data_IF_923302637062
#
_entry.id   IF_923302637062
#
_cell.length_a   1.000
_cell.length_b   1.000
_cell.length_c   1.000
_cell.angle_alpha   90.00
_cell.angle_beta   90.00
_cell.angle_gamma   90.00
#
_symmetry.space_group_name_H-M   'P 1'
#
loop_
_entity.id
_entity.type
_entity.pdbx_description
1 polymer ?
#
# COMPACT_ATOMS: atom_id res chain seq x y z
N UNK A 1 16.72 18.99 -3.68
CA UNK A 1 15.61 18.46 -3.06
C UNK A 1 14.56 18.20 -3.03
N UNK A 2 13.95 18.76 -4.52
CA UNK A 2 12.88 18.33 -4.05
C UNK A 2 11.73 17.45 -4.55
N UNK A 3 12.53 16.51 -5.12
CA UNK A 3 11.90 15.14 -5.20
C UNK A 3 11.98 13.87 -4.29
N UNK A 4 12.11 14.00 -3.17
CA UNK A 4 11.81 13.56 -2.14
C UNK A 4 10.41 12.64 -1.70
N UNK A 5 9.86 11.89 -1.09
CA UNK A 5 8.65 11.48 -0.47
C UNK A 5 8.19 12.17 0.34
N UNK A 6 6.99 13.09 0.69
CA UNK A 6 7.04 13.53 1.58
C UNK A 6 6.23 12.44 3.37
N UNK A 7 6.57 12.90 4.27
CA UNK A 7 6.27 11.36 5.18
C UNK A 7 5.81 12.75 6.36
N UNK A 8 5.15 12.14 7.04
CA UNK A 8 4.81 12.46 8.55
C UNK A 8 5.02 11.42 9.38
N UNK A 9 5.49 12.16 11.24
CA UNK A 9 5.48 11.25 12.17
C UNK A 9 4.29 11.17 12.86
N UNK A 10 4.37 10.34 13.95
CA UNK A 10 3.72 10.45 15.33
C UNK A 10 3.97 9.21 16.23
N UNK A 11 3.72 9.86 17.85
CA UNK A 11 3.99 8.52 18.73
C UNK A 11 5.24 8.94 19.13
N UNK A 12 6.31 8.65 20.23
CA UNK A 12 7.14 8.75 20.73
C UNK A 12 8.01 7.68 20.16
N UNK A 13 9.91 8.91 19.75
CA UNK A 13 10.57 8.48 18.90
C UNK A 13 11.37 7.33 19.49
N UNK A 14 10.95 6.88 20.89
CA UNK A 14 11.86 6.20 21.64
C UNK A 14 11.52 4.52 21.79
N UNK A 15 10.09 4.23 21.01
CA UNK A 15 9.30 3.03 20.62
C UNK A 15 9.89 2.71 19.47
N UNK A 16 9.28 1.65 19.05
CA UNK A 16 9.51 0.81 18.00
C UNK A 16 9.63 1.31 16.92
N UNK A 17 10.01 1.47 15.78
CA UNK A 17 9.22 2.37 14.52
C UNK A 17 8.95 1.33 13.64
N UNK A 18 8.03 2.35 13.13
CA UNK A 18 6.53 1.23 12.28
C UNK A 18 6.70 2.62 10.72
N UNK A 19 7.32 1.89 9.75
CA UNK A 19 6.50 2.70 8.58
C UNK A 19 5.17 2.34 7.92
N UNK A 20 4.31 2.76 7.88
CA UNK A 20 2.77 2.61 7.16
C UNK A 20 3.07 3.32 5.52
N UNK A 21 2.76 2.92 4.43
CA UNK A 21 2.23 3.14 3.05
C UNK A 21 1.51 2.99 2.62
N UNK A 22 0.60 3.76 2.20
CA UNK A 22 -0.78 3.69 1.58
C UNK A 22 -0.73 3.03 0.20
N UNK A 23 -2.11 2.67 -0.50
CA UNK A 23 -2.16 2.12 -1.48
C UNK A 23 -2.71 3.09 -2.41
N UNK A 24 -2.87 3.25 -4.20
CA UNK A 24 -2.71 4.17 -4.95
C UNK A 24 -4.03 4.64 -5.02
N UNK A 25 -4.26 5.76 -5.37
CA UNK A 25 -5.25 6.53 -5.51
C UNK A 25 -5.73 7.28 -3.72
N UNK A 26 -4.65 7.15 -2.92
CA UNK A 26 -4.87 7.55 -1.53
C UNK A 26 -4.15 8.11 -0.82
N UNK A 27 -4.01 8.29 0.29
CA UNK A 27 -3.06 9.44 1.21
C UNK A 27 -2.69 8.77 2.20
N UNK A 28 -1.74 9.69 3.38
CA UNK A 28 -1.72 9.30 4.47
C UNK A 28 -2.94 9.39 5.52
N UNK A 29 -3.89 10.14 5.19
CA UNK A 29 -5.23 9.78 5.11
C UNK A 29 -6.03 8.62 5.46
N UNK A 30 -5.43 7.83 4.81
CA UNK A 30 -5.67 6.22 5.08
C UNK A 30 -5.94 5.32 6.42
N UNK A 31 -4.75 6.24 6.93
CA UNK A 31 -4.37 5.34 8.15
C UNK A 31 -4.89 6.03 9.63
N UNK A 32 -5.65 7.24 9.48
CA UNK A 32 -6.56 7.86 10.24
C UNK A 32 -6.87 6.63 11.42
N UNK A 33 -7.75 6.08 11.19
CA UNK A 33 -8.75 5.13 12.18
C UNK A 33 -7.36 4.64 12.95
N UNK A 34 -5.94 4.50 12.80
CA UNK A 34 -5.22 3.43 13.26
C UNK A 34 -4.56 4.37 14.08
N UNK A 35 -4.25 5.18 13.78
CA UNK A 35 -2.90 6.37 14.46
C UNK A 35 -3.00 6.14 15.85
N UNK A 36 -4.02 6.56 16.41
CA UNK A 36 -4.16 6.65 18.04
C UNK A 36 -3.57 5.29 18.46
N UNK A 37 -3.99 4.05 18.20
CA UNK A 37 -3.41 2.77 19.03
C UNK A 37 -2.26 2.53 18.49
N UNK A 38 -1.53 2.96 17.15
CA UNK A 38 -0.30 2.16 17.07
C UNK A 38 0.62 3.70 17.32
N UNK A 39 0.01 5.26 17.44
CA UNK A 39 1.38 5.44 18.21
C UNK A 39 1.16 5.78 19.13
N UNK A 40 0.25 5.33 20.37
CA UNK A 40 0.78 4.75 21.42
C UNK A 40 1.49 3.55 22.01
N UNK A 41 2.12 3.08 20.61
CA UNK A 41 3.21 1.82 20.84
C UNK A 41 4.32 1.51 19.75
N UNK A 42 3.98 2.56 19.10
CA UNK A 42 5.14 2.96 17.83
C UNK A 42 5.73 4.68 18.09
N UNK A 43 6.83 4.72 17.37
CA UNK A 43 6.80 4.98 16.74
C UNK A 43 6.85 5.25 15.16
N UNK A 44 5.38 5.89 14.83
CA UNK A 44 5.27 5.92 13.29
C UNK A 44 5.56 6.35 12.25
N UNK A 45 5.47 6.34 11.11
CA UNK A 45 6.19 7.09 9.98
C UNK A 45 5.37 6.57 8.75
N UNK A 46 4.64 7.80 8.71
CA UNK A 46 4.00 7.94 7.09
C UNK A 46 4.15 8.04 5.94
N UNK A 47 4.76 7.67 4.59
CA UNK A 47 4.88 8.05 4.04
C UNK A 47 3.89 7.88 2.66
N UNK A 48 3.83 9.12 2.11
CA UNK A 48 3.33 9.54 0.88
C UNK A 48 3.86 9.03 -0.21
N UNK A 49 3.53 8.19 -1.44
CA UNK A 49 3.63 7.89 -2.79
C UNK A 49 4.07 9.25 -3.70
N UNK A 50 4.82 9.30 -4.18
CA UNK A 50 4.89 10.50 -5.33
C UNK A 50 3.35 10.62 -5.87
N UNK A 51 3.31 11.61 -6.60
CA UNK A 51 1.89 12.10 -6.98
C UNK A 51 1.24 11.99 -6.15
N UNK A 52 0.90 11.62 -4.43
CA UNK A 52 -0.17 11.21 -3.99
C UNK A 52 0.18 12.74 -2.80
N UNK A 53 -1.24 13.03 -2.01
CA UNK A 53 -0.78 14.18 -1.15
C UNK A 53 0.13 15.24 -1.22
N UNK A 54 1.21 15.06 0.10
CA UNK A 54 1.77 16.47 -0.51
C UNK A 54 3.57 15.80 -0.87
N UNK A 55 3.39 14.62 -1.74
CA UNK A 55 4.30 14.20 -1.98
C UNK A 55 4.41 14.75 -3.97
N UNK A 56 5.50 15.56 -3.98
CA UNK A 56 5.98 15.42 -5.28
C UNK A 56 5.73 14.70 -6.12
N UNK A 57 6.10 14.73 -7.49
CA UNK A 57 6.50 13.81 -9.03
C UNK A 57 7.87 14.12 -8.78
N UNK A 58 8.46 12.59 -9.05
CA UNK A 58 10.17 13.35 -9.56
C UNK A 58 10.27 14.23 -10.55
N UNK A 59 11.22 15.02 -10.71
CA UNK A 59 11.48 16.26 -12.09
C UNK A 59 12.19 15.38 -13.03
N UNK A 60 12.60 14.33 -12.63
CA UNK A 60 13.04 13.03 -13.71
C UNK A 60 12.31 11.75 -13.53
N UNK A 61 10.90 11.64 -14.88
CA UNK A 61 10.41 11.00 -14.72
C UNK A 61 10.95 9.58 -15.16
N UNK A 62 12.28 9.18 -15.20
CA UNK A 62 12.94 7.60 -15.26
C UNK A 62 13.27 7.33 -14.24
N UNK A 63 13.08 8.12 -12.83
CA UNK A 63 13.27 7.98 -11.76
C UNK A 63 12.12 7.37 -10.54
N UNK A 64 10.56 7.36 -11.29
CA UNK A 64 9.54 7.22 -11.09
C UNK A 64 9.52 4.79 -11.23
N UNK A 65 10.51 4.53 -10.24
CA UNK A 65 10.64 3.37 -10.64
C UNK A 65 10.44 2.39 -8.74
N UNK A 66 10.55 1.12 -8.57
CA UNK A 66 10.57 0.46 -7.38
C UNK A 66 11.69 1.08 -6.63
N UNK A 67 12.93 0.52 -7.43
CA UNK A 67 14.14 1.09 -6.96
C UNK A 67 14.27 2.50 -6.20
N UNK A 68 13.88 2.87 -7.22
CA UNK A 68 13.86 4.63 -6.41
C UNK A 68 13.02 4.62 -4.96
N UNK A 69 11.76 4.02 -4.93
CA UNK A 69 10.83 4.12 -4.01
C UNK A 69 11.78 3.44 -2.51
N UNK A 70 12.34 2.44 -2.67
CA UNK A 70 13.01 1.40 -1.83
C UNK A 70 13.87 2.63 -1.83
N UNK A 71 15.14 3.14 -2.27
CA UNK A 71 15.90 4.40 -1.90
C UNK A 71 14.92 5.50 -0.93
N UNK A 72 13.98 6.30 -1.32
CA UNK A 72 13.55 7.09 -0.35
C UNK A 72 13.48 6.45 0.70
N UNK A 73 12.27 5.50 0.92
CA UNK A 73 12.00 4.71 2.01
C UNK A 73 13.56 4.41 3.25
N UNK A 74 14.32 3.92 2.59
CA UNK A 74 15.55 3.77 3.16
C UNK A 74 16.43 5.49 3.08
N UNK A 75 16.18 6.30 2.58
CA UNK A 75 16.80 7.87 2.99
C UNK A 75 16.04 8.34 4.09
N UNK A 76 14.36 7.97 4.28
CA UNK A 76 13.52 8.73 5.63
C UNK A 76 13.93 7.53 6.80
N UNK A 77 13.99 6.29 6.98
CA UNK A 77 15.13 5.83 7.85
C UNK A 77 16.07 6.20 8.25
N UNK A 78 17.16 6.67 7.52
CA UNK A 78 18.59 7.21 7.71
C UNK A 78 18.67 8.73 8.36
N UNK A 79 17.48 9.52 7.60
CA UNK A 79 17.45 10.67 8.04
C UNK A 79 16.65 11.13 9.62
N UNK A 80 15.51 9.96 10.09
CA UNK A 80 15.00 9.38 11.12
C UNK A 80 16.23 8.98 12.14
N UNK A 81 17.20 9.26 11.96
CA UNK A 81 18.22 8.07 12.36
C UNK A 81 17.49 6.76 13.22
N UNK A 82 16.52 5.93 12.44
CA UNK A 82 16.43 4.08 12.64
C UNK A 82 17.28 3.88 12.50
N UNK A 83 17.71 2.41 13.25
CA UNK A 83 18.28 1.31 13.41
C UNK A 83 17.42 0.34 12.29
N UNK A 84 16.35 0.40 12.23
CA UNK A 84 15.50 -0.66 11.57
C UNK A 84 13.85 -0.38 12.03
N UNK A 85 13.07 -0.63 11.17
CA UNK A 85 11.94 -0.73 11.66
C UNK A 85 10.60 -1.50 11.43
N UNK A 86 9.65 -1.81 11.68
CA UNK A 86 8.79 -2.35 11.16
C UNK A 86 7.72 -1.65 9.51
N UNK A 87 7.37 -2.37 8.70
CA UNK A 87 6.68 -2.20 7.42
C UNK A 87 5.74 -2.84 7.08
N UNK A 88 4.73 -1.86 7.14
CA UNK A 88 3.69 -2.38 6.58
C UNK A 88 2.94 -1.32 4.97
N UNK A 89 2.69 -2.23 4.04
CA UNK A 89 2.44 -2.10 2.82
C UNK A 89 0.88 -2.56 2.30
N UNK A 90 -0.15 -0.99 2.05
CA UNK A 90 -1.05 -1.55 1.69
C UNK A 90 -1.45 -1.67 0.24
N UNK A 91 -2.13 -2.55 -0.23
CA UNK A 91 -2.38 -2.64 -1.63
C UNK A 91 -1.60 -2.83 -3.04
N UNK A 92 -1.16 -1.39 -3.00
CA UNK A 92 0.05 -0.91 -4.15
C UNK A 92 1.34 -1.20 -3.78
N UNK A 93 1.14 -0.72 -2.15
CA UNK A 93 2.59 -0.21 -1.61
C UNK A 93 2.71 -1.75 -1.11
N UNK A 94 2.33 -2.51 -1.35
CA UNK A 94 2.68 -4.01 -0.79
C UNK A 94 3.89 -4.37 -1.56
N UNK A 95 4.15 -4.53 -3.28
CA UNK A 95 4.58 -4.56 -3.76
C UNK A 95 5.57 -3.70 -3.28
N UNK A 96 5.65 -2.49 -2.91
CA UNK A 96 6.93 -1.55 -2.69
C UNK A 96 7.48 -1.84 -1.59
N UNK A 97 6.78 -2.23 -0.34
CA UNK A 97 7.36 -2.76 0.84
C UNK A 97 8.32 -4.01 0.64
N UNK A 98 7.43 -5.31 0.25
CA UNK A 98 8.25 -6.46 -0.30
C UNK A 98 9.95 -6.33 -0.95
N UNK A 99 9.56 -5.86 -2.01
CA UNK A 99 10.67 -4.84 -2.95
C UNK A 99 11.98 -4.30 -1.42
N UNK A 100 11.98 -3.44 -0.58
CA UNK A 100 12.24 -2.75 0.17
C UNK A 100 12.59 -3.56 1.05
N UNK A 101 11.93 -4.90 1.79
CA UNK A 101 12.55 -5.87 2.61
C UNK A 101 13.00 -6.58 2.22
N UNK A 102 13.10 -7.04 0.61
CA UNK A 102 14.33 -7.94 0.22
C UNK A 102 15.80 -7.44 0.16
N UNK A 103 15.39 -6.22 -0.19
CA UNK A 103 16.79 -4.90 -0.61
C UNK A 103 17.47 -4.61 0.22
N UNK A 104 17.25 -4.33 1.88
CA UNK A 104 17.30 -4.34 3.25
C UNK A 104 16.94 -5.23 4.49
N UNK A 105 16.87 -6.51 4.27
CA UNK A 105 16.36 -7.46 5.29
C UNK A 105 17.25 -7.04 6.76
N UNK A 106 17.54 -6.59 6.82
CA UNK A 106 18.56 -6.21 8.19
C UNK A 106 18.09 -5.16 8.77
N UNK A 107 17.51 -3.85 7.97
CA UNK A 107 16.47 -2.82 8.23
C UNK A 107 14.92 -3.28 8.81
N UNK A 108 14.44 -4.28 8.25
CA UNK A 108 13.24 -4.85 8.74
C UNK A 108 13.04 -5.49 9.58
N UNK A 109 12.21 -5.34 10.64
CA UNK A 109 11.92 -6.23 12.07
C UNK A 109 10.84 -6.91 11.60
N UNK A 110 10.26 -6.69 10.64
CA UNK A 110 8.90 -7.62 10.37
C UNK A 110 8.36 -6.75 8.88
N UNK A 111 7.35 -7.36 8.25
CA UNK A 111 6.75 -7.00 7.13
C UNK A 111 5.40 -7.19 6.93
N UNK A 112 4.77 -6.30 6.70
CA UNK A 112 3.26 -6.34 6.71
C UNK A 112 2.68 -6.22 5.16
N UNK A 113 1.79 -6.87 5.00
CA UNK A 113 0.94 -6.54 3.64
C UNK A 113 -0.36 -6.96 3.26
N UNK A 114 -1.54 -5.61 2.83
CA UNK A 114 -2.25 -6.12 2.57
C UNK A 114 -3.36 -6.58 1.65
N UNK A 115 -4.08 -6.91 1.55
CA UNK A 115 -5.17 -7.77 0.05
C UNK A 115 -4.56 -6.56 -1.23
N UNK A 116 -3.62 -6.99 -2.12
CA UNK A 116 -3.20 -6.71 -2.85
C UNK A 116 -2.84 -7.87 -4.26
N UNK A 117 -3.81 -7.01 -5.37
CA UNK A 117 -3.52 -7.74 -6.46
C UNK A 117 -2.51 -7.22 -7.74
N UNK A 118 -2.13 -6.42 -7.36
CA UNK A 118 -0.91 -5.67 -7.90
C UNK A 118 0.18 -6.35 -7.37
N UNK A 119 0.46 -7.11 -6.34
CA UNK A 119 1.66 -7.93 -6.00
C UNK A 119 1.36 -9.31 -6.17
N UNK A 120 -0.03 -9.60 -6.09
CA UNK A 120 -0.13 -10.99 -6.01
C UNK A 120 -0.96 -11.04 -6.71
N UNK A 121 -1.83 -10.86 -8.24
CA UNK A 121 -2.19 -11.07 -9.33
C UNK A 121 -1.59 -12.08 -10.26
N UNK A 122 -2.39 -12.57 -10.40
CA UNK A 122 -2.01 -13.31 -12.04
C UNK A 122 -1.94 -12.84 -13.04
N UNK A 123 -0.94 -12.47 -13.38
CA UNK A 123 -0.67 -11.58 -14.43
C UNK A 123 -1.73 -11.98 -15.95
N UNK A 124 -2.34 -13.35 -16.08
CA UNK A 124 -2.34 -13.67 -17.19
C UNK A 124 -3.86 -13.13 -17.15
N UNK A 125 -4.72 -13.55 -16.04
CA UNK A 125 -6.07 -12.77 -15.51
C UNK A 125 -5.79 -11.43 -16.00
N UNK A 126 -5.11 -10.77 -15.50
CA UNK A 126 -5.26 -9.39 -15.16
C UNK A 126 -5.06 -8.54 -16.85
N UNK A 127 -4.26 -9.39 -17.56
CA UNK A 127 -4.46 -8.92 -19.01
C UNK A 127 -5.17 -9.17 -19.54
N UNK A 128 -6.52 -10.17 -19.71
CA UNK A 128 -7.54 -10.05 -20.36
C UNK A 128 -8.74 -9.40 -19.63
N UNK A 129 -8.57 -9.37 -18.67
CA UNK A 129 -9.40 -8.58 -17.64
C UNK A 129 -9.56 -6.61 -18.41
N UNK A 130 -8.11 -5.97 -18.56
CA UNK A 130 -8.03 -5.50 -19.30
C UNK A 130 -8.05 -5.21 -20.46
N UNK A 131 -7.86 -6.09 -21.67
CA UNK A 131 -7.99 -6.04 -22.83
C UNK A 131 -9.61 -5.87 -22.41
N UNK A 132 -10.79 -6.42 -21.58
CA UNK A 132 -12.08 -6.20 -21.83
C UNK A 132 -12.70 -4.78 -21.69
N UNK A 133 -11.73 -4.56 -20.21
CA UNK A 133 -11.54 -2.68 -19.89
C UNK A 133 -11.76 -1.92 -21.09
N UNK A 134 -10.36 -1.98 -21.99
CA UNK A 134 -9.96 -1.17 -23.06
C UNK A 134 -11.40 -1.17 -23.81
N UNK A 135 -12.01 -2.08 -24.46
CA UNK A 135 -12.55 -2.29 -25.34
C UNK A 135 -14.28 -1.48 -24.93
N UNK A 136 -14.60 -1.72 -23.73
CA UNK A 136 -15.87 -1.10 -22.98
C UNK A 136 -15.03 0.47 -22.67
N UNK A 137 -14.16 1.04 -22.34
CA UNK A 137 -13.62 2.27 -22.48
C UNK A 137 -13.36 3.15 -23.47
N UNK A 138 -12.91 2.52 -24.79
CA UNK A 138 -13.16 3.02 -26.02
C UNK A 138 -14.67 3.43 -26.57
N UNK A 139 -15.62 3.01 -26.01
CA UNK A 139 -17.03 3.35 -26.43
C UNK A 139 -17.96 4.80 -25.62
N UNK A 140 -17.05 5.13 -24.18
CA UNK A 140 -18.17 5.73 -23.80
C UNK A 140 -17.04 7.10 -22.79
N UNK A 141 -15.89 7.77 -23.77
CA UNK A 141 -15.41 8.29 -22.78
C UNK A 141 -16.31 9.95 -22.93
N UNK A 142 -16.40 10.50 -21.92
CA UNK A 142 -17.42 11.79 -21.51
C UNK A 142 -16.57 12.99 -20.37
N UNK A 143 -16.74 14.28 -20.92
CA UNK A 143 -16.21 15.05 -19.90
C UNK A 143 -16.14 14.97 -18.36
N UNK A 144 -17.28 13.45 -17.55
CA UNK A 144 -17.17 13.19 -16.37
C UNK A 144 -15.91 12.63 -16.02
N UNK A 145 -15.03 12.34 -17.04
CA UNK A 145 -13.40 11.49 -16.78
C UNK A 145 -12.71 12.34 -16.14
N UNK A 146 -12.29 13.43 -16.12
CA UNK A 146 -11.35 14.27 -15.58
C UNK A 146 -10.84 14.40 -14.27
N UNK A 147 -11.57 13.71 -13.42
CA UNK A 147 -11.71 13.46 -12.01
C UNK A 147 -11.24 12.00 -11.46
N UNK A 148 -10.81 11.16 -11.86
CA UNK A 148 -9.94 9.66 -11.90
C UNK A 148 -11.02 8.86 -11.22
N UNK A 149 -12.34 9.03 -11.15
CA UNK A 149 -13.49 8.92 -11.16
C UNK A 149 -13.93 7.62 -11.73
N UNK A 150 -13.49 7.56 -13.06
CA UNK A 150 -13.66 6.54 -13.86
C UNK A 150 -12.85 4.92 -13.58
N UNK A 151 -12.10 4.92 -12.25
CA UNK A 151 -11.66 4.36 -12.09
C UNK A 151 -11.93 3.46 -11.02
N UNK A 152 -12.30 2.13 -11.20
CA UNK A 152 -12.90 1.21 -10.32
C UNK A 152 -12.45 1.61 -8.43
N UNK A 153 -11.54 1.34 -8.41
CA UNK A 153 -10.77 1.85 -7.23
C UNK A 153 -10.75 2.86 -6.56
N UNK A 154 -11.37 4.03 -7.19
CA UNK A 154 -11.60 4.99 -6.60
C UNK A 154 -11.99 4.96 -5.27
N UNK A 155 -11.89 6.19 -4.16
CA UNK A 155 -12.53 5.75 -3.36
C UNK A 155 -14.05 5.76 -2.99
N UNK A 156 -14.83 7.13 -3.92
CA UNK A 156 -15.85 7.05 -3.72
C UNK A 156 -16.56 6.39 -3.87
N UNK A 157 -16.24 4.80 -4.54
CA UNK A 157 -17.30 3.52 -4.78
C UNK A 157 -16.97 2.40 -3.19
N UNK A 158 -16.19 3.13 -2.60
CA UNK A 158 -15.76 2.42 -0.90
C UNK A 158 -17.25 2.53 -0.52
N UNK A 159 -17.84 1.71 0.05
CA UNK A 159 -19.02 1.52 0.79
C UNK A 159 -18.93 1.07 2.11
N UNK A 160 -17.62 1.02 3.22
CA UNK A 160 -17.72 0.45 4.30
C UNK A 160 -16.77 1.50 4.85
N UNK A 161 -16.25 2.70 4.50
CA UNK A 161 -15.37 3.65 4.72
C UNK A 161 -16.06 4.40 5.96
N UNK A 162 -15.51 4.88 6.87
CA UNK A 162 -16.40 5.70 7.58
C UNK A 162 -15.91 7.55 6.92
N UNK A 163 -17.13 8.34 7.07
CA UNK A 163 -17.61 9.26 5.95
C UNK A 163 -16.81 10.36 5.99
N UNK A 164 -15.67 10.35 6.91
CA UNK A 164 -14.95 11.95 7.16
C UNK A 164 -13.61 11.24 6.33
N UNK A 165 -13.31 10.01 7.00
CA UNK A 165 -12.18 8.91 6.18
C UNK A 165 -12.25 8.71 4.42
N UNK A 166 -13.58 8.77 4.06
CA UNK A 166 -13.80 8.40 2.62
C UNK A 166 -13.90 9.70 2.34
N UNK A 167 -14.06 11.14 2.26
CA UNK A 167 -14.31 12.28 2.14
C UNK A 167 -12.96 12.63 1.40
N UNK A 168 -11.98 12.52 2.76
CA UNK A 168 -10.71 13.15 2.85
C UNK A 168 -9.88 12.14 1.26
N UNK A 169 -10.30 10.84 1.53
CA UNK A 169 -9.58 10.23 0.08
C UNK A 169 -10.41 10.13 -0.84
N UNK A 170 -11.29 10.42 -1.15
CA UNK A 170 -12.21 11.01 -2.35
C UNK A 170 -11.21 12.57 -2.72
N UNK A 171 -11.25 13.80 -1.64
CA UNK A 171 -9.97 14.70 -2.38
C UNK A 171 -8.82 14.47 -2.61
N UNK A 172 -8.39 13.69 -1.67
CA UNK A 172 -6.97 12.95 -2.57
C UNK A 172 -6.81 12.36 -3.73
N UNK A 173 -7.97 11.46 -4.37
CA UNK A 173 -7.77 10.79 -5.21
C UNK A 173 -8.19 11.84 -6.46
N UNK A 174 -9.14 12.84 -6.22
CA UNK A 174 -9.47 14.17 -7.22
C UNK A 174 -8.52 14.57 -7.41
N UNK A 175 -7.60 14.85 -6.90
CA UNK A 175 -6.48 16.13 -6.80
C UNK A 175 -4.99 15.09 -7.73
N UNK A 176 -5.24 14.19 -7.62
CA UNK A 176 -4.24 13.28 -8.75
C UNK A 176 -4.00 14.10 -10.18
N UNK A 177 -3.10 14.17 -10.50
CA UNK A 177 -2.86 14.35 -11.79
C UNK A 177 -2.82 13.55 -12.36
N UNK A 178 -2.99 13.86 -14.05
CA UNK A 178 -2.94 12.34 -15.02
C UNK A 178 -1.85 12.35 -15.11
N UNK A 179 -0.68 12.48 -15.00
CA UNK A 179 0.80 12.34 -15.08
C UNK A 179 1.04 11.06 -14.36
N UNK A 180 0.56 11.78 -12.45
CA UNK A 180 0.90 10.76 -11.45
C UNK A 180 0.21 9.49 -11.55
N UNK A 181 -1.04 9.62 -11.89
CA UNK A 181 -1.91 8.10 -12.42
C UNK A 181 -1.23 7.38 -13.52
N UNK A 182 -0.64 7.78 -14.45
CA UNK A 182 0.02 7.23 -15.76
C UNK A 182 1.28 6.51 -15.53
N UNK A 183 2.24 6.99 -14.08
CA UNK A 183 3.24 6.95 -14.21
C UNK A 183 3.18 5.72 -12.85
N UNK A 184 2.07 6.01 -11.79
CA UNK A 184 1.86 4.89 -11.27
C UNK A 184 1.32 3.75 -11.48
N UNK A 185 0.59 3.83 -12.57
CA UNK A 185 0.16 2.48 -13.47
C UNK A 185 1.48 1.89 -14.23
N UNK A 186 2.23 2.16 -14.55
CA UNK A 186 3.65 1.66 -15.21
C UNK A 186 4.43 1.21 -14.17
N UNK A 187 4.12 1.66 -13.15
CA UNK A 187 4.98 0.95 -12.03
C UNK A 187 4.40 -0.36 -11.45
N UNK A 188 2.81 0.09 -11.63
CA UNK A 188 1.73 -1.08 -11.26
C UNK A 188 2.01 -2.65 -12.30
N UNK A 189 2.47 -2.44 -13.43
CA UNK A 189 3.04 -3.71 -13.93
C UNK A 189 3.85 -4.06 -13.22
N UNK A 190 4.86 -3.47 -12.62
CA UNK A 190 6.23 -4.53 -12.13
C UNK A 190 6.12 -4.52 -10.89
N UNK A 191 5.15 -4.72 -9.77
CA UNK A 191 5.11 -4.72 -8.65
C UNK A 191 4.69 -6.19 -7.89
N UNK A 192 4.52 -6.93 -9.95
CA UNK A 192 4.13 -8.72 -8.85
C UNK A 192 5.48 -8.99 -8.47
N UNK A 193 4.98 -9.42 -7.11
CA UNK A 193 6.46 -9.84 -6.13
C UNK A 193 5.78 -11.36 -5.66
N UNK A 194 4.87 -12.07 -6.17
CA UNK A 194 4.82 -13.43 -5.99
C UNK A 194 5.60 -14.38 -6.18
N UNK A 195 6.43 -14.05 -6.93
CA UNK A 195 7.70 -14.97 -7.21
C UNK A 195 9.57 -14.60 -6.24
N UNK A 196 9.00 -13.52 -5.28
CA UNK A 196 10.11 -12.48 -4.52
C UNK A 196 9.42 -12.98 -3.11
N UNK A 197 8.43 -13.55 -2.78
CA UNK A 197 7.74 -13.86 -1.35
C UNK A 197 8.68 -15.01 -1.29
N UNK A 198 8.98 -15.89 -1.10
CA UNK A 198 10.53 -17.51 -0.93
C UNK A 198 11.54 -16.47 -0.56
N UNK A 199 12.14 -14.98 -1.13
CA UNK A 199 12.98 -14.47 -0.92
C UNK A 199 12.80 -13.49 0.44
N UNK A 200 11.84 -13.17 0.86
CA UNK A 200 12.03 -12.68 2.39
C UNK A 200 12.45 -13.43 3.48
N UNK A 201 12.78 -12.76 4.11
CA UNK A 201 13.92 -13.26 5.51
C UNK A 201 12.98 -12.68 6.51
N UNK A 202 13.10 -11.69 6.65
CA UNK A 202 12.08 -10.48 7.61
C UNK A 202 10.58 -11.69 8.19
N UNK A 203 10.20 -11.36 9.61
CA UNK A 203 8.71 -11.92 9.40
C UNK A 203 7.68 -11.70 8.76
N UNK A 204 7.41 -12.50 7.95
CA UNK A 204 6.25 -11.73 7.10
C UNK A 204 4.65 -12.18 6.95
N UNK A 205 3.60 -11.23 7.08
CA UNK A 205 2.45 -12.00 7.43
C UNK A 205 1.33 -11.08 5.92
N UNK A 206 0.53 -11.46 5.65
CA UNK A 206 -0.78 -10.77 4.86
C UNK A 206 -1.74 -10.67 5.82
N UNK A 207 -2.24 -9.31 6.11
CA UNK A 207 -3.42 -8.95 6.96
C UNK A 207 -4.38 -8.87 5.71
N UNK A 208 -5.21 -10.21 5.63
CA UNK A 208 -6.42 -10.32 4.80
C UNK A 208 -8.04 -9.87 5.08
N UNK A 209 -8.36 -8.93 4.54
CA UNK A 209 -9.50 -8.55 4.21
C UNK A 209 -10.58 -9.31 3.48
N UNK A 210 -11.43 -10.11 3.95
CA UNK A 210 -12.05 -11.61 3.74
C UNK A 210 -13.17 -10.79 2.62
N UNK A 211 -13.59 -9.71 3.22
CA UNK A 211 -14.58 -9.26 1.87
C UNK A 211 -14.29 -8.74 0.98
N UNK A 212 -13.13 -8.57 0.46
CA UNK A 212 -12.62 -8.64 -1.44
C UNK A 212 -12.43 -10.16 -1.87
N UNK A 213 -13.46 -10.34 -2.53
CA UNK A 213 -14.18 -11.67 -3.47
C UNK A 213 -12.52 -12.12 -4.33
N UNK A 214 -12.40 -10.87 -5.02
CA UNK A 214 -11.56 -10.92 -6.11
C UNK A 214 -10.47 -11.22 -5.46
N UNK A 215 -9.42 -10.85 -4.22
CA UNK A 215 -8.30 -11.21 -4.26
C UNK A 215 -8.48 -12.47 -3.24
N UNK A 216 -8.90 -13.41 -2.47
CA UNK A 216 -9.52 -14.40 -2.07
C UNK A 216 -8.94 -15.55 -3.00
N UNK A 217 -9.20 -15.72 -4.57
CA UNK A 217 -8.65 -16.35 -5.53
C UNK A 217 -7.44 -16.03 -5.49
N UNK A 218 -6.32 -15.16 -5.20
CA UNK A 218 -4.66 -14.74 -5.66
C UNK A 218 -4.37 -15.25 -4.28
N UNK A 219 -5.25 -15.20 -2.92
CA UNK A 219 -4.75 -15.43 -1.79
C UNK A 219 -5.03 -17.08 -1.51
N UNK A 220 -5.98 -17.89 -2.46
CA UNK A 220 -6.17 -19.22 -2.37
C UNK A 220 -4.73 -19.96 -3.20
N UNK A 221 -4.35 -18.94 -3.96
CA UNK A 221 -3.18 -19.46 -4.90
C UNK A 221 -1.91 -19.96 -4.23
N UNK A 222 -1.83 -18.51 -3.41
CA UNK A 222 -0.49 -18.42 -2.64
C UNK A 222 -0.62 -19.59 -1.30
N UNK A 223 -1.46 -19.85 -0.83
CA UNK A 223 -1.58 -20.43 0.47
C UNK A 223 -1.63 -21.78 -0.04
N UNK A 224 -1.98 -22.40 -1.23
CA UNK A 224 -1.43 -23.82 -1.60
C UNK A 224 -0.32 -24.04 -1.89
N UNK A 225 0.33 -22.99 -2.55
CA UNK A 225 2.14 -23.25 -3.37
C UNK A 225 3.09 -22.83 -1.87
N UNK A 226 2.16 -21.86 -0.82
CA UNK A 226 2.97 -21.76 0.25
C UNK A 226 2.55 -21.90 1.94
N UNK A 227 2.27 -23.62 2.30
CA UNK A 227 1.68 -23.95 3.45
C UNK A 227 1.83 -22.95 4.41
N UNK A 228 3.07 -22.24 4.75
CA UNK A 228 3.44 -21.64 6.13
C UNK A 228 3.32 -20.30 6.07
N UNK A 229 2.76 -19.70 4.73
CA UNK A 229 2.62 -18.49 4.80
C UNK A 229 1.07 -17.85 5.79
N UNK A 230 2.09 -16.84 6.73
CA UNK A 230 1.35 -15.85 8.04
C UNK A 230 0.24 -15.49 6.86
N UNK A 231 -0.98 -15.54 7.40
CA UNK A 231 -2.25 -15.25 6.65
C UNK A 231 -2.99 -14.40 8.08
N UNK A 232 -3.75 -13.40 8.45
CA UNK A 232 -4.41 -13.30 9.04
C UNK A 232 -5.60 -12.52 8.38
N UNK A 233 -6.86 -13.15 8.72
CA UNK A 233 -8.38 -12.56 7.91
C UNK A 233 -8.88 -12.16 8.51
N UNK A 234 -9.15 -10.85 8.03
CA UNK A 234 -10.23 -9.81 9.05
C UNK A 234 -11.26 -9.56 8.36
N UNK A 235 -12.15 -8.76 9.15
CA UNK A 235 -13.70 -8.70 8.67
C UNK A 235 -13.73 -7.24 7.96
N UNK A 236 -12.49 -7.39 6.81
CA UNK A 236 -13.07 -5.96 6.20
C UNK A 236 -12.67 -6.63 4.87
N UNK A 237 -13.18 -5.61 3.86
CA UNK A 237 -12.76 -5.60 2.33
C UNK A 237 -11.21 -5.30 1.57
N UNK A 238 -11.54 -4.28 1.06
CA UNK A 238 -9.68 -3.89 -0.08
C UNK A 238 -8.69 -2.61 1.30
N UNK A 239 -9.74 -2.34 1.78
CA UNK A 239 -9.27 -0.91 2.78
C UNK A 239 -9.31 -1.48 4.32
N UNK A 240 -8.51 -2.89 4.32
CA UNK A 240 -8.87 -3.72 5.78
C UNK A 240 -8.62 -2.80 6.96
N UNK A 241 -7.47 -1.96 6.86
CA UNK A 241 -6.74 -1.12 7.93
C UNK A 241 -7.74 -0.47 8.41
N UNK A 242 -8.74 0.23 7.73
CA UNK A 242 -9.89 0.99 7.59
C UNK A 242 -11.07 0.07 8.54
N UNK A 243 -11.79 -0.29 7.75
CA UNK A 243 -12.70 -1.39 7.32
C UNK A 243 -12.88 -2.21 8.54
N UNK A 244 -11.50 -2.82 9.13
CA UNK A 244 -11.74 -3.51 10.62
C UNK A 244 -10.51 -2.89 11.42
N UNK A 245 -10.38 -1.57 11.58
CA UNK A 245 -9.45 -0.90 12.09
C UNK A 245 -8.97 -1.61 13.61
N UNK A 246 -9.80 -2.05 14.38
CA UNK A 246 -9.56 -2.74 15.59
C UNK A 246 -8.78 -3.89 15.33
N UNK A 247 -9.56 -4.69 14.65
CA UNK A 247 -8.59 -5.90 14.48
C UNK A 247 -7.08 -6.08 14.32
N UNK A 248 -7.09 -5.02 13.17
CA UNK A 248 -6.30 -4.69 12.55
C UNK A 248 -5.04 -3.96 13.26
N UNK A 249 -5.20 -3.01 14.50
CA UNK A 249 -4.50 -2.55 15.41
C UNK A 249 -3.86 -3.10 16.38
N UNK A 250 -5.13 -4.40 16.93
CA UNK A 250 -4.29 -5.09 17.76
C UNK A 250 -3.51 -6.29 17.28
N UNK A 251 -3.83 -6.69 15.42
CA UNK A 251 -2.91 -7.43 14.68
C UNK A 251 -1.41 -7.26 14.49
N UNK A 252 -1.14 -5.56 14.45
CA UNK A 252 -0.16 -5.22 14.23
C UNK A 252 0.81 -5.01 15.32
N UNK A 253 -0.06 -4.63 16.65
CA UNK A 253 0.49 -4.72 17.73
C UNK A 253 1.32 -5.94 18.24
N UNK A 254 0.25 -7.14 17.94
CA UNK A 254 0.84 -8.21 18.29
C UNK A 254 1.91 -8.85 17.57
N UNK A 255 1.69 -8.21 16.13
CA UNK A 255 2.72 -8.78 15.14
C UNK A 255 3.85 -8.31 15.40
N UNK A 256 4.21 -7.34 15.71
CA UNK A 256 5.42 -6.53 15.78
C UNK A 256 6.35 -6.27 17.39
N UNK A 257 5.34 -6.51 17.88
CA UNK A 257 5.90 -6.52 19.54
C UNK A 257 5.82 -7.63 19.61
N UNK A 258 5.34 -8.67 19.62
CA UNK A 258 5.46 -9.96 20.13
C UNK A 258 5.63 -11.11 18.68
N UNK A 259 6.78 -10.91 18.07
CA UNK A 259 7.24 -11.62 17.24
C UNK A 259 7.34 -13.19 17.49
#
# INVERSE_FOLDING_TARGET
MRDRLNYRTTGDPKRPALLLVHGFLSSNAQWQPNLDLLGERFFVVLAELWGHGDSPLPEDHSDFTIPRYVAEFEHIRSELNLSCWGVVGQSYAAGLAINYAIAHPERVTGLVVTNSRSAFGDIATSRKEKAKRNQIAASTLTEKQKNNRHMPIHPIYAKRLPDDVKARLVACADNMTEEAINKGGLIRRALNSESLIDSITPPFMIANGVYEKSFQVDLSRLKTGRPGLKVVDMQGGHAVNIEAADEFNATMIQFFLNP
#
